data_IF_618260134699
#
_entry.id   IF_618260134699
#
_cell.length_a   1.000
_cell.length_b   1.000
_cell.length_c   1.000
_cell.angle_alpha   90.00
_cell.angle_beta   90.00
_cell.angle_gamma   90.00
#
_symmetry.space_group_name_H-M   'P 1'
#
loop_
_entity.id
_entity.type
_entity.pdbx_description
1 polymer ?
#
# COMPACT_ATOMS: atom_id res chain seq x y z
N UNK A 1 -6.62 -19.04 10.78
CA UNK A 1 -7.03 -17.75 10.58
C UNK A 1 -6.59 -17.13 9.37
N UNK A 2 -7.11 -17.00 8.51
CA UNK A 2 -6.77 -16.46 6.70
C UNK A 2 -6.07 -15.87 6.91
N UNK A 3 -6.14 -14.91 7.38
CA UNK A 3 -4.57 -13.41 7.01
C UNK A 3 -3.54 -14.26 7.23
N UNK A 4 -3.11 -15.41 8.90
CA UNK A 4 -2.07 -15.92 9.26
C UNK A 4 -1.76 -16.83 8.07
N UNK A 5 -2.73 -17.83 8.17
CA UNK A 5 -1.86 -18.68 6.69
C UNK A 5 -1.59 -18.03 5.54
N UNK A 6 -2.35 -16.49 5.28
CA UNK A 6 -2.16 -16.00 3.84
C UNK A 6 -0.53 -15.53 4.39
N UNK A 7 -0.15 -14.98 5.34
CA UNK A 7 0.96 -14.13 5.97
C UNK A 7 1.99 -15.07 5.74
N UNK A 8 1.67 -16.47 6.53
CA UNK A 8 2.91 -17.67 6.67
C UNK A 8 3.01 -18.19 4.71
N UNK A 9 2.20 -18.40 4.02
CA UNK A 9 2.75 -18.64 2.74
C UNK A 9 3.34 -17.64 2.10
N UNK A 10 3.23 -16.25 2.39
CA UNK A 10 3.75 -15.18 1.77
C UNK A 10 5.29 -15.51 2.28
N UNK A 11 5.56 -15.21 3.88
CA UNK A 11 6.56 -15.72 3.45
C UNK A 11 7.34 -17.35 3.41
N UNK A 12 7.07 -18.10 3.32
CA UNK A 12 7.24 -19.27 3.23
C UNK A 12 7.77 -19.22 1.63
N UNK A 13 7.46 -18.25 0.98
CA UNK A 13 8.05 -18.07 -0.42
C UNK A 13 8.81 -16.84 -1.31
N UNK A 14 8.84 -16.05 0.08
CA UNK A 14 9.86 -14.77 -0.18
C UNK A 14 11.05 -15.16 -0.31
N UNK A 15 11.66 -15.87 -1.31
CA UNK A 15 13.06 -16.25 -1.49
C UNK A 15 13.65 -14.75 -2.31
N UNK A 16 13.14 -13.96 -2.82
CA UNK A 16 13.72 -13.08 -3.83
C UNK A 16 13.36 -11.74 -3.31
N UNK A 17 12.74 -11.43 -2.31
CA UNK A 17 12.08 -9.75 -1.68
C UNK A 17 11.16 -9.49 -2.19
N UNK A 18 9.46 -10.21 -1.73
CA UNK A 18 8.52 -10.09 -2.01
C UNK A 18 7.87 -8.52 -1.52
N UNK A 19 8.62 -7.74 -0.90
CA UNK A 19 7.99 -6.28 -0.40
C UNK A 19 6.64 -7.04 -0.20
N UNK A 20 6.41 -7.57 0.67
CA UNK A 20 5.69 -8.17 1.47
C UNK A 20 6.13 -7.79 3.04
N UNK A 21 5.26 -7.79 4.36
CA UNK A 21 5.36 -7.61 5.66
C UNK A 21 5.40 -9.14 6.32
N UNK A 22 7.06 -8.91 6.84
CA UNK A 22 7.11 -10.60 7.09
C UNK A 22 6.43 -10.57 8.78
N UNK A 23 5.45 -11.96 8.85
CA UNK A 23 5.60 -12.38 10.22
C UNK A 23 6.52 -12.91 11.18
N UNK A 24 6.61 -12.68 12.38
CA UNK A 24 7.86 -12.93 12.96
C UNK A 24 6.93 -13.88 14.10
N UNK A 25 5.83 -13.70 14.72
CA UNK A 25 5.31 -14.90 15.62
C UNK A 25 3.54 -14.72 15.39
N UNK A 26 3.01 -14.89 16.33
CA UNK A 26 1.60 -14.97 16.02
C UNK A 26 1.20 -15.95 17.28
N UNK A 27 0.12 -15.16 18.73
CA UNK A 27 -0.18 -15.94 19.48
C UNK A 27 -1.43 -15.61 19.96
N UNK A 28 -2.32 -16.21 20.75
CA UNK A 28 -3.52 -16.09 21.99
C UNK A 28 -2.83 -15.45 23.18
N UNK A 29 -3.46 -14.18 23.35
CA UNK A 29 -2.94 -13.53 24.60
C UNK A 29 -4.83 -13.47 24.94
N UNK A 30 -5.21 -14.12 26.34
CA UNK A 30 -6.35 -13.45 27.37
C UNK A 30 -7.74 -13.46 25.79
N UNK A 31 -7.74 -14.30 24.56
CA UNK A 31 -8.69 -14.73 23.58
C UNK A 31 -8.59 -13.30 22.75
N UNK A 32 -7.43 -12.69 22.55
CA UNK A 32 -7.12 -11.77 21.94
C UNK A 32 -6.25 -12.17 20.58
N UNK A 33 -6.14 -12.54 19.64
CA UNK A 33 -4.79 -13.04 18.92
C UNK A 33 -4.26 -11.66 18.50
N UNK A 34 -2.77 -12.02 19.00
CA UNK A 34 -1.80 -11.33 18.07
C UNK A 34 -0.78 -11.43 17.41
N UNK A 35 -0.45 -10.64 16.37
CA UNK A 35 0.04 -10.93 14.90
C UNK A 35 1.52 -10.25 15.18
N UNK A 36 2.87 -10.71 15.17
CA UNK A 36 4.09 -9.79 15.70
C UNK A 36 4.89 -9.92 14.45
N UNK A 37 5.33 -8.53 13.51
CA UNK A 37 5.51 -8.13 12.12
C UNK A 37 7.11 -7.68 12.28
N UNK A 38 7.62 -7.28 11.65
CA UNK A 38 9.01 -6.84 11.34
C UNK A 38 8.37 -4.98 11.76
N UNK A 39 9.41 -3.88 12.52
CA UNK A 39 8.52 -2.66 12.52
C UNK A 39 9.08 -2.14 11.47
N UNK A 40 7.91 -0.95 11.00
CA UNK A 40 8.11 -0.48 9.77
C UNK A 40 8.18 0.67 9.86
N UNK A 41 8.46 1.73 9.23
CA UNK A 41 8.05 3.21 9.26
C UNK A 41 6.51 3.68 8.83
N UNK A 42 6.72 4.89 8.79
CA UNK A 42 4.80 5.44 8.01
C UNK A 42 4.21 4.63 6.90
N UNK A 43 3.09 4.69 6.81
CA UNK A 43 1.88 4.51 5.53
C UNK A 43 2.38 5.77 4.63
N UNK A 44 2.25 5.25 3.03
CA UNK A 44 2.60 6.47 2.56
C UNK A 44 1.20 7.53 2.27
N UNK A 45 0.18 6.83 3.19
CA UNK A 45 -1.01 7.94 3.55
C UNK A 45 -0.50 8.94 4.66
N UNK A 46 -0.09 8.29 5.67
CA UNK A 46 0.61 9.21 6.96
C UNK A 46 1.96 9.86 6.61
N UNK A 47 2.53 9.84 5.34
CA UNK A 47 3.43 10.26 4.89
C UNK A 47 3.23 11.51 4.19
N UNK A 48 2.27 11.52 3.48
CA UNK A 48 1.46 12.12 2.34
C UNK A 48 0.51 13.06 3.79
N UNK A 49 -0.08 12.83 4.61
CA UNK A 49 -0.93 13.47 5.59
C UNK A 49 0.27 14.73 6.26
N UNK A 50 1.53 13.83 6.95
CA UNK A 50 2.35 15.07 7.61
C UNK A 50 2.94 16.48 6.41
N UNK A 51 2.89 15.51 5.53
CA UNK A 51 3.75 16.78 4.00
C UNK A 51 2.49 17.21 3.44
N UNK A 52 1.69 17.52 4.49
CA UNK A 52 0.66 18.73 4.17
C UNK A 52 -0.28 18.28 2.73
N UNK A 53 -0.62 16.87 2.40
CA UNK A 53 -0.65 16.79 1.13
C UNK A 53 0.40 16.72 -0.26
N UNK A 54 1.52 16.93 -0.08
CA UNK A 54 2.33 17.46 -1.33
C UNK A 54 2.89 16.23 -1.69
N UNK A 55 2.20 16.39 -2.93
CA UNK A 55 2.76 15.10 -4.28
C UNK A 55 4.41 14.76 -4.21
N UNK A 56 4.36 13.47 -4.48
CA UNK A 56 5.53 12.76 -4.38
C UNK A 56 6.30 13.40 -5.94
N UNK A 57 7.80 13.91 -5.81
CA UNK A 57 8.48 13.60 -7.06
C UNK A 57 8.08 12.36 -8.19
N UNK A 58 7.95 12.58 -9.34
CA UNK A 58 7.75 11.63 -9.77
C UNK A 58 8.51 10.15 -10.36
N UNK A 59 10.12 10.37 -10.12
CA UNK A 59 10.73 9.29 -10.26
C UNK A 59 10.69 8.70 -8.85
N UNK A 60 10.07 9.18 -7.48
CA UNK A 60 10.11 8.28 -6.31
C UNK A 60 8.78 7.66 -6.68
N UNK A 61 7.54 8.40 -7.62
CA UNK A 61 6.10 7.72 -7.69
C UNK A 61 6.59 6.31 -8.83
N UNK A 62 7.50 6.43 -9.26
CA UNK A 62 8.28 5.38 -10.31
C UNK A 62 8.71 4.32 -9.56
N UNK A 63 9.48 4.35 -8.36
CA UNK A 63 10.27 3.60 -8.01
C UNK A 63 9.19 2.26 -6.45
N UNK A 64 8.09 3.55 -6.24
CA UNK A 64 7.18 2.67 -5.58
C UNK A 64 5.83 2.42 -6.21
N UNK A 65 5.47 2.38 -7.67
CA UNK A 65 5.21 1.65 -8.85
C UNK A 65 5.73 0.48 -9.07
N UNK A 66 6.97 0.42 -9.72
CA UNK A 66 7.80 -0.76 -9.28
C UNK A 66 7.93 -1.66 -8.55
N UNK A 67 7.70 -1.19 -7.39
CA UNK A 67 7.79 -1.90 -6.00
C UNK A 67 6.29 -2.79 -5.83
N UNK A 68 5.31 -2.08 -5.45
CA UNK A 68 3.84 -2.13 -5.05
C UNK A 68 3.58 -3.02 -6.30
N UNK A 69 3.85 -3.39 -7.72
CA UNK A 69 4.19 -4.05 -9.27
C UNK A 69 4.14 -5.19 -8.91
N UNK A 70 5.58 -5.21 -8.12
CA UNK A 70 6.51 -6.94 -7.77
C UNK A 70 5.64 -7.11 -6.43
N UNK A 71 5.21 -6.49 -5.97
CA UNK A 71 4.36 -7.23 -4.71
C UNK A 71 3.28 -7.98 -5.30
N UNK A 72 2.16 -7.37 -5.86
CA UNK A 72 1.00 -7.99 -6.58
C UNK A 72 1.42 -8.79 -7.46
N UNK A 73 2.29 -8.78 -8.33
CA UNK A 73 2.55 -9.98 -8.84
C UNK A 73 2.95 -11.15 -8.30
N UNK A 74 4.01 -11.14 -7.26
CA UNK A 74 3.83 -12.34 -6.74
C UNK A 74 3.08 -12.91 -5.57
N UNK A 75 2.34 -11.88 -5.52
CA UNK A 75 0.80 -12.11 -4.89
C UNK A 75 0.24 -13.00 -5.31
N UNK A 76 -0.29 -12.71 -6.96
CA UNK A 76 -0.93 -13.26 -8.35
C UNK A 76 -0.41 -14.38 -8.52
N UNK A 77 0.78 -14.93 -8.37
CA UNK A 77 1.51 -16.18 -8.80
C UNK A 77 1.60 -17.02 -8.13
N UNK A 78 1.48 -16.75 -6.11
CA UNK A 78 0.69 -17.54 -5.50
C UNK A 78 -0.57 -17.62 -5.58
N UNK A 79 -1.61 -17.17 -6.35
CA UNK A 79 -2.78 -17.43 -6.24
C UNK A 79 -3.70 -16.31 -5.49
N UNK A 80 -3.08 -15.49 -5.23
CA UNK A 80 -3.61 -14.19 -3.95
C UNK A 80 -4.18 -13.13 -4.38
N UNK A 81 -5.41 -12.92 -4.13
CA UNK A 81 -6.05 -11.23 -4.50
C UNK A 81 -5.89 -10.43 -3.72
N UNK A 82 -5.45 -8.95 -3.32
CA UNK A 82 -5.25 -8.56 -2.15
C UNK A 82 -6.12 -8.00 -1.86
N UNK A 83 -7.20 -7.09 -2.75
CA UNK A 83 -8.26 -6.73 -2.50
C UNK A 83 -8.29 -5.47 -1.54
N UNK A 84 -7.69 -4.77 -0.89
CA UNK A 84 -7.71 -3.80 -0.33
C UNK A 84 -6.21 -2.87 -0.11
N UNK A 85 -6.09 -2.98 -1.32
CA UNK A 85 -4.81 -2.12 -1.49
C UNK A 85 -5.34 -0.55 -1.83
N UNK A 86 -4.19 0.30 -0.71
CA UNK A 86 -5.21 1.78 -0.38
C UNK A 86 -3.21 2.18 -0.04
N UNK A 87 -3.38 3.57 0.00
CA UNK A 87 -1.80 4.05 0.21
C UNK A 87 -1.59 3.74 2.11
N UNK A 88 -2.47 3.69 2.50
CA UNK A 88 -2.47 2.99 4.15
C UNK A 88 -1.94 1.73 4.63
N UNK A 89 -1.91 1.10 3.32
CA UNK A 89 -1.54 -0.43 3.64
C UNK A 89 -0.37 -0.46 2.66
N UNK A 90 0.19 0.46 2.29
CA UNK A 90 1.50 0.76 1.75
C UNK A 90 2.56 1.25 2.66
N UNK A 91 3.56 0.87 3.34
CA UNK A 91 4.82 1.11 4.64
C UNK A 91 5.67 1.34 3.73
N UNK A 92 6.53 2.69 4.11
CA UNK A 92 7.89 2.42 4.27
C UNK A 92 8.63 1.51 4.90
N UNK A 93 9.90 1.34 4.77
CA UNK A 93 10.78 0.11 5.53
C UNK A 93 11.35 1.28 6.63
N UNK A 94 11.62 2.46 6.41
CA UNK A 94 12.63 3.47 6.73
C UNK A 94 11.39 4.70 7.60
N UNK A 95 11.78 5.34 8.47
CA UNK A 95 10.66 6.72 8.99
C UNK A 95 11.79 7.66 8.72
N UNK A 96 12.80 7.11 8.34
CA UNK A 96 14.14 8.66 8.01
C UNK A 96 13.76 9.46 6.66
N UNK A 97 13.63 10.60 6.94
CA UNK A 97 13.04 11.40 5.81
C UNK A 97 14.49 12.43 5.68
N UNK A 98 14.73 13.33 4.38
CA UNK A 98 15.15 14.27 3.96
C UNK A 98 14.40 15.58 3.97
N UNK A 99 14.75 16.65 3.81
CA UNK A 99 13.95 17.85 3.69
C UNK A 99 14.56 18.60 1.97
N UNK A 100 13.89 18.65 1.57
CA UNK A 100 14.21 19.83 -0.02
C UNK A 100 13.50 20.64 -0.06
N UNK A 101 14.09 21.38 -1.04
CA UNK A 101 13.11 23.05 -1.50
C UNK A 101 12.57 22.12 -2.24
N UNK A 102 10.51 22.59 -2.29
CA UNK A 102 10.08 22.56 -3.16
C UNK A 102 9.40 23.68 -4.65
N UNK A 103 10.48 22.99 -5.70
CA UNK A 103 10.59 23.98 -6.78
C UNK A 103 8.99 24.19 -7.33
N UNK A 104 8.16 23.20 -7.04
CA UNK A 104 6.46 23.24 -7.79
C UNK A 104 5.79 24.67 -7.25
N UNK A 105 5.48 25.59 -7.99
CA UNK A 105 5.10 26.65 -8.15
C UNK A 105 3.51 26.25 -7.69
N UNK A 106 3.33 26.34 -6.44
CA UNK A 106 1.79 25.89 -6.00
C UNK A 106 0.91 26.68 -6.60
N UNK A 107 -0.07 26.18 -6.61
CA UNK A 107 -1.66 26.57 -7.34
C UNK A 107 -2.08 27.71 -6.17
N UNK A 108 -1.55 26.84 -4.98
CA UNK A 108 -2.11 28.31 -3.81
C UNK A 108 -0.81 28.17 -2.97
N UNK A 109 -0.40 29.48 -2.57
CA UNK A 109 1.16 29.81 -1.38
C UNK A 109 0.26 28.22 -0.22
N UNK A 110 1.59 27.69 0.19
CA UNK A 110 1.76 27.18 1.29
C UNK A 110 0.40 27.72 2.71
N UNK A 111 -0.06 27.64 2.85
CA UNK A 111 -1.08 28.12 4.33
C UNK A 111 0.51 28.37 5.50
N UNK A 112 1.61 27.64 5.28
CA UNK A 112 2.86 27.96 6.37
C UNK A 112 3.94 28.60 5.51
N UNK A 113 3.47 29.36 4.32
CA UNK A 113 4.98 29.94 3.68
C UNK A 113 6.02 29.09 3.26
N UNK A 114 5.92 27.28 3.88
CA UNK A 114 7.02 26.56 3.88
C UNK A 114 7.35 26.55 2.18
N UNK A 115 8.89 26.62 1.83
CA UNK A 115 9.67 26.37 0.84
C UNK A 115 9.69 24.81 0.47
N UNK A 116 9.50 24.34 1.98
CA UNK A 116 10.02 23.08 2.07
C UNK A 116 9.40 21.88 2.39
N UNK A 117 9.46 20.64 1.63
CA UNK A 117 8.81 19.71 1.95
C UNK A 117 10.10 18.24 2.30
N UNK A 118 9.28 17.06 3.23
CA UNK A 118 9.78 15.94 3.24
C UNK A 118 9.79 14.89 2.27
N UNK A 119 10.87 14.26 1.91
CA UNK A 119 10.88 13.16 1.22
C UNK A 119 11.75 12.17 1.85
N UNK A 120 10.82 10.82 1.64
CA UNK A 120 11.62 9.65 2.39
C UNK A 120 13.18 9.58 1.84
N UNK A 121 13.73 9.17 3.10
CA UNK A 121 15.43 9.02 2.67
C UNK A 121 15.51 7.72 1.73
N UNK A 122 14.75 7.18 1.74
CA UNK A 122 14.92 5.19 0.90
C UNK A 122 12.85 5.12 0.40
N UNK A 123 13.24 4.86 -0.81
CA UNK A 123 12.22 4.68 -1.67
C UNK A 123 11.45 3.26 -1.24
N UNK A 124 12.48 2.34 -0.10
CA UNK A 124 11.81 0.56 0.06
C UNK A 124 10.38 0.81 0.80
N UNK A 125 9.70 -0.23 0.25
CA UNK A 125 8.12 -0.16 0.64
C UNK A 125 7.70 -1.64 0.86
N UNK A 126 6.78 -1.93 2.08
CA UNK A 126 6.20 -3.21 2.12
C UNK A 126 5.00 -2.90 2.01
N UNK A 127 4.08 -3.39 1.47
CA UNK A 127 2.72 -4.30 1.69
C UNK A 127 2.59 -4.34 2.72
N UNK A 128 1.26 -4.57 3.40
CA UNK A 128 0.49 -4.77 4.71
C UNK A 128 -0.74 -5.38 4.69
N UNK A 129 -1.11 -5.52 5.83
CA UNK A 129 -3.15 -5.77 5.94
C UNK A 129 -3.75 -7.07 4.82
N UNK A 130 -3.10 -8.42 5.05
CA UNK A 130 -3.75 -9.31 4.43
C UNK A 130 -4.98 -9.92 4.91
N UNK A 131 -5.96 -8.94 5.67
CA UNK A 131 -6.87 -9.74 6.27
C UNK A 131 -8.21 -9.99 5.29
N UNK A 132 -8.10 -9.39 4.46
CA UNK A 132 -9.11 -8.85 3.50
C UNK A 132 -8.44 -10.11 1.71
N UNK A 133 -7.39 -10.69 1.61
CA UNK A 133 -6.73 -11.27 0.91
C UNK A 133 -7.44 -12.63 0.81
N UNK A 134 -8.23 -12.64 -0.80
CA UNK A 134 -8.85 -14.23 -1.11
C UNK A 134 -7.97 -14.68 -2.07
N UNK A 135 -7.69 -16.23 -2.02
CA UNK A 135 -7.63 -17.05 -3.31
C UNK A 135 -8.98 -17.34 -4.19
N UNK A 136 -7.93 -17.25 -5.58
CA UNK A 136 -8.34 -17.00 -6.54
C UNK A 136 -9.68 -17.96 -7.23
N UNK A 137 -9.81 -19.57 -6.51
CA UNK A 137 -11.21 -20.32 -6.43
C UNK A 137 -12.10 -20.35 -5.34
N UNK A 138 -12.19 -18.89 -4.81
CA UNK A 138 -13.04 -18.41 -4.01
C UNK A 138 -14.23 -17.68 -4.52
N UNK A 139 -15.72 -18.06 -4.36
CA UNK A 139 -16.50 -17.83 -4.82
C UNK A 139 -16.51 -15.89 -4.66
N UNK A 140 -16.43 -14.84 -5.59
CA UNK A 140 -15.91 -13.64 -5.76
C UNK A 140 -17.36 -13.17 -6.04
N UNK A 141 -18.58 -12.88 -5.19
CA UNK A 141 -20.26 -12.34 -5.14
C UNK A 141 -20.33 -11.37 -4.07
N UNK A 142 -19.31 -10.88 -3.22
CA UNK A 142 -18.96 -10.03 -2.21
C UNK A 142 -17.97 -9.12 -2.99
N UNK A 143 -18.80 -7.66 -1.96
CA UNK A 143 -18.00 -6.60 -2.51
C UNK A 143 -16.54 -6.25 -1.13
N UNK A 144 -15.68 -5.83 -2.36
CA UNK A 144 -13.89 -5.72 -1.48
C UNK A 144 -13.30 -4.44 -1.83
N UNK A 145 -12.59 -4.22 -1.03
CA UNK A 145 -11.90 -2.80 -1.62
C UNK A 145 -12.25 -1.78 -0.78
N UNK A 146 -11.33 -0.67 -0.30
CA UNK A 146 -11.95 0.05 0.19
C UNK A 146 -12.77 1.50 -0.68
N UNK A 147 -13.95 2.12 -0.58
CA UNK A 147 -14.41 2.62 -1.33
C UNK A 147 -13.45 3.23 -2.68
N UNK A 148 -12.76 4.33 -2.60
CA UNK A 148 -11.81 5.27 -3.60
C UNK A 148 -11.26 4.38 -4.65
N UNK A 149 -10.33 3.05 -3.62
CA UNK A 149 -9.58 2.40 -4.44
C UNK A 149 -10.65 1.23 -5.57
N UNK A 150 -11.52 1.51 -5.14
CA UNK A 150 -12.79 0.39 -5.62
C UNK A 150 -12.87 0.02 -7.19
N UNK A 151 -12.57 -1.24 -7.75
CA UNK A 151 -12.57 -1.30 -9.41
C UNK A 151 -14.34 -1.21 -9.69
N UNK A 152 -14.44 -1.21 -11.18
CA UNK A 152 -15.81 -0.79 -11.57
C UNK A 152 -16.49 -2.39 -11.64
N UNK A 153 -15.96 -3.15 -11.85
CA UNK A 153 -16.41 -4.88 -12.00
C UNK A 153 -16.91 -4.98 -10.81
N UNK A 154 -16.31 -4.43 -9.08
CA UNK A 154 -16.61 -4.84 -8.28
C UNK A 154 -17.90 -4.13 -7.82
N UNK A 155 -18.24 -2.73 -8.03
CA UNK A 155 -19.09 -1.52 -8.62
C UNK A 155 -20.39 -2.48 -8.81
N UNK A 156 -20.33 -2.86 -9.92
CA UNK A 156 -21.24 -3.49 -10.64
C UNK A 156 -21.81 -4.67 -10.50
N UNK A 157 -21.07 -5.25 -9.60
CA UNK A 157 -21.53 -7.12 -9.37
C UNK A 157 -21.15 -7.94 -10.77
N UNK A 158 -20.36 -7.75 -11.43
CA UNK A 158 -19.87 -8.48 -12.39
C UNK A 158 -18.95 -9.80 -12.28
N UNK A 159 -18.80 -9.98 -11.07
CA UNK A 159 -17.40 -10.83 -10.63
C UNK A 159 -16.12 -9.13 -10.45
N UNK A 160 -15.01 -10.38 -9.82
CA UNK A 160 -14.08 -9.74 -9.75
C UNK A 160 -12.98 -10.77 -9.58
N UNK A 161 -11.45 -10.50 -9.82
CA UNK A 161 -10.05 -11.25 -9.80
C UNK A 161 -9.07 -10.53 -10.14
N UNK A 162 -7.90 -11.07 -9.98
CA UNK A 162 -6.44 -10.13 -10.15
C UNK A 162 -6.31 -8.85 -10.60
N UNK A 163 -7.60 -8.55 -11.68
CA UNK A 163 -7.25 -7.02 -12.48
C UNK A 163 -7.89 -5.73 -11.33
N UNK A 164 -8.91 -6.31 -9.79
CA UNK A 164 -9.43 -5.50 -9.50
C UNK A 164 -8.24 -4.48 -8.42
N UNK A 165 -7.15 -5.63 -8.00
CA UNK A 165 -5.66 -4.70 -7.34
C UNK A 165 -5.39 -4.12 -8.26
N UNK A 166 -4.98 -4.40 -9.47
CA UNK A 166 -4.26 -3.01 -10.95
C UNK A 166 -4.96 -1.98 -10.46
N UNK A 167 -6.44 -2.02 -10.79
CA UNK A 167 -7.32 -0.86 -10.20
C UNK A 167 -7.34 0.03 -9.62
N UNK A 168 -6.95 -0.63 -8.40
CA UNK A 168 -6.68 -0.13 -7.02
C UNK A 168 -4.87 0.40 -6.92
N UNK A 169 -4.24 0.00 -8.07
CA UNK A 169 -2.59 0.23 -7.95
C UNK A 169 -2.91 1.75 -8.85
N UNK A 170 -3.87 1.56 -9.53
CA UNK A 170 -3.53 2.78 -10.75
C UNK A 170 -4.16 4.02 -9.75
N UNK A 171 -5.43 3.89 -8.85
CA UNK A 171 -5.80 4.92 -8.19
C UNK A 171 -4.64 5.47 -6.89
N UNK A 172 -3.80 4.92 -6.60
CA UNK A 172 -2.67 4.82 -5.78
C UNK A 172 -2.03 5.81 -6.63
N UNK A 173 -1.45 5.26 -7.41
CA UNK A 173 -0.54 5.84 -8.41
C UNK A 173 -0.98 7.84 -8.77
N UNK A 174 -2.20 7.89 -9.43
CA UNK A 174 -2.77 9.30 -9.26
C UNK A 174 -2.39 9.57 -8.09
N UNK A 175 -2.85 9.26 -6.55
CA UNK A 175 -2.91 9.96 -5.90
C UNK A 175 -1.24 10.50 -5.32
N UNK A 176 -0.43 9.26 -5.62
CA UNK A 176 0.83 9.85 -4.76
C UNK A 176 1.15 11.12 -6.37
N UNK A 177 1.01 11.00 -7.20
CA UNK A 177 1.43 12.08 -8.36
C UNK A 177 0.86 13.68 -8.24
N UNK A 178 -0.42 13.75 -7.50
CA UNK A 178 -1.78 14.65 -7.54
C UNK A 178 -1.63 14.81 -6.40
N UNK A 179 -1.79 15.01 -5.10
CA UNK A 179 -2.00 15.26 -4.01
C UNK A 179 -1.64 16.64 -4.01
N UNK A 180 -3.17 17.84 -4.37
CA UNK A 180 -2.80 18.81 -3.58
C UNK A 180 -4.22 19.26 -3.71
N UNK A 181 -4.91 19.20 -2.66
CA UNK A 181 -6.51 19.50 -2.68
C UNK A 181 -6.80 19.04 -1.01
N UNK A 182 -6.86 19.76 0.02
CA UNK A 182 -8.13 20.88 0.47
C UNK A 182 -7.56 22.01 0.70
#
# INVERSE_FOLDING_TARGET
MIEIDVLQRLGKHDFTGSRCVQIRNWFDYRNHICIVFEKLGPSLYDFLRKNSYRSFPIDLVREFARQILESVTFMHDLRLIHTDLKPENILLVSPDTIRVHDYKIPIRPPKDGSVFKNLPKSSAIKLIDFGSTTFDHQDHNYVVSTRHYRAPEVILGLGWNYPCDLWSVGCILVELCSVSTQ
#
